data_IF_426026108792
#
_entry.id   IF_426026108792
#
_cell.length_a   1.000
_cell.length_b   1.000
_cell.length_c   1.000
_cell.angle_alpha   90.00
_cell.angle_beta   90.00
_cell.angle_gamma   90.00
#
_symmetry.space_group_name_H-M   'P 1'
#
loop_
_entity.id
_entity.type
_entity.pdbx_description
1 polymer ?
#
# COMPACT_ATOMS: atom_id res chain seq x y z
N UNK A 1 6.48 19.39 28.27
CA UNK A 1 6.48 17.81 28.14
C UNK A 1 5.57 17.13 26.98
N UNK A 2 4.53 18.09 26.19
CA UNK A 2 4.16 17.06 25.02
C UNK A 2 4.29 17.54 23.67
N UNK A 3 5.40 18.41 24.05
CA UNK A 3 6.14 18.70 22.75
C UNK A 3 7.17 17.84 22.38
N UNK A 4 8.01 17.35 23.39
CA UNK A 4 8.76 16.52 23.37
C UNK A 4 8.77 14.73 23.13
N UNK A 5 7.52 14.39 23.45
CA UNK A 5 7.08 13.62 23.37
C UNK A 5 6.67 13.04 21.91
N UNK A 6 5.54 14.20 21.16
CA UNK A 6 5.79 14.09 20.44
C UNK A 6 6.46 13.74 19.22
N UNK A 7 8.10 14.61 19.94
CA UNK A 7 8.96 14.77 18.43
C UNK A 7 9.85 13.29 18.54
N UNK A 8 9.83 13.24 19.93
CA UNK A 8 10.38 11.73 20.18
C UNK A 8 9.49 10.59 19.07
N UNK A 9 7.87 10.53 19.44
CA UNK A 9 7.57 9.47 18.32
C UNK A 9 7.15 9.43 17.12
N UNK A 10 7.80 10.52 16.71
CA UNK A 10 7.73 10.79 15.28
C UNK A 10 9.29 10.12 15.19
N UNK A 11 10.57 10.68 15.53
CA UNK A 11 12.10 10.12 15.89
C UNK A 11 11.86 8.28 15.61
N UNK A 12 10.95 7.84 16.78
CA UNK A 12 10.75 6.42 17.17
C UNK A 12 10.07 5.91 16.24
N UNK A 13 9.42 6.26 15.14
CA UNK A 13 8.61 5.46 14.41
C UNK A 13 9.17 3.92 13.25
N UNK A 14 10.14 4.38 13.24
CA UNK A 14 11.42 3.57 12.83
C UNK A 14 11.79 1.98 13.80
N UNK A 15 11.88 2.90 14.89
CA UNK A 15 12.25 1.59 15.95
C UNK A 15 10.85 0.36 15.65
N UNK A 16 9.09 0.96 15.88
CA UNK A 16 8.35 0.41 16.05
C UNK A 16 8.17 -0.36 14.16
N UNK A 17 8.33 0.45 13.54
CA UNK A 17 7.97 -0.35 12.08
C UNK A 17 9.25 -0.53 11.03
N UNK A 18 9.88 -1.08 11.17
CA UNK A 18 10.91 -1.13 10.68
C UNK A 18 11.27 -1.43 8.85
N UNK A 19 10.09 -1.11 8.43
CA UNK A 19 9.95 -1.19 7.15
C UNK A 19 9.80 -0.19 6.37
N UNK A 20 9.71 -0.11 5.05
CA UNK A 20 9.36 1.00 4.33
C UNK A 20 8.16 -0.16 3.00
N UNK A 21 6.60 0.67 2.92
CA UNK A 21 5.96 0.33 2.25
C UNK A 21 6.54 0.66 0.62
N UNK A 22 6.50 -0.08 -0.55
CA UNK A 22 6.96 0.14 -1.22
C UNK A 22 5.85 -0.55 -3.04
N UNK A 23 5.77 0.35 -3.70
CA UNK A 23 4.77 -0.74 -4.39
C UNK A 23 5.26 -1.74 -5.37
N UNK A 24 6.50 -1.84 -5.20
CA UNK A 24 7.36 -2.83 -6.03
C UNK A 24 7.53 -4.14 -4.59
N UNK A 25 7.16 -4.05 -4.02
CA UNK A 25 7.80 -4.80 -2.86
C UNK A 25 6.22 -5.66 -1.95
N UNK A 26 6.06 -6.79 -2.31
CA UNK A 26 5.08 -7.61 -1.59
C UNK A 26 4.92 -7.50 -0.19
N UNK A 27 4.84 -6.33 0.31
CA UNK A 27 4.87 -5.59 2.13
C UNK A 27 3.60 -4.56 2.98
N UNK A 28 2.83 -4.79 1.71
CA UNK A 28 1.47 -4.12 1.77
C UNK A 28 0.44 -4.51 3.22
N UNK A 29 0.85 -6.00 3.36
CA UNK A 29 -0.04 -6.40 4.44
C UNK A 29 0.55 -6.27 5.65
N UNK A 30 2.05 -6.68 5.87
CA UNK A 30 2.64 -6.72 6.99
C UNK A 30 2.86 -5.40 7.59
N UNK A 31 2.39 -4.21 6.26
CA UNK A 31 2.96 -2.63 6.72
C UNK A 31 1.86 -2.20 7.09
N UNK A 32 0.65 -2.26 6.76
CA UNK A 32 -0.71 -2.14 7.18
C UNK A 32 -0.70 -3.01 8.69
N UNK A 33 -0.51 -4.30 9.03
CA UNK A 33 -0.66 -4.54 10.41
C UNK A 33 0.06 -3.71 11.96
N UNK A 34 1.11 -3.51 11.25
CA UNK A 34 2.43 -2.90 12.10
C UNK A 34 2.04 -1.50 12.03
N UNK A 35 1.17 -0.84 11.38
CA UNK A 35 0.78 0.75 11.69
C UNK A 35 -0.25 0.61 11.84
N UNK A 36 -1.76 -0.22 11.78
CA UNK A 36 -2.97 -0.21 12.90
C UNK A 36 -2.50 -0.75 13.99
N UNK A 37 -1.86 -1.47 14.45
CA UNK A 37 -0.70 -2.20 15.49
C UNK A 37 -0.46 -0.72 16.22
N UNK A 38 0.67 0.10 15.71
CA UNK A 38 1.11 1.17 16.34
C UNK A 38 0.11 2.43 16.85
N UNK A 39 -0.59 2.71 15.84
CA UNK A 39 -2.03 3.73 16.05
C UNK A 39 -3.10 3.15 17.05
N UNK A 40 -2.98 1.73 17.32
CA UNK A 40 -3.80 0.94 18.66
C UNK A 40 -3.25 1.59 19.87
N UNK A 41 -1.65 1.57 19.88
CA UNK A 41 -1.54 1.28 21.21
C UNK A 41 -0.93 2.27 21.62
N UNK A 42 -1.04 3.56 20.72
CA UNK A 42 -1.03 5.23 21.22
C UNK A 42 -2.66 5.55 21.14
N UNK A 43 -3.29 4.98 21.30
CA UNK A 43 -4.82 5.14 21.36
C UNK A 43 -5.47 6.36 20.06
N UNK A 44 -4.18 6.21 18.89
CA UNK A 44 -4.93 6.96 17.60
C UNK A 44 -5.83 6.44 16.93
N UNK A 45 -6.45 5.04 16.71
CA UNK A 45 -6.54 4.07 15.54
C UNK A 45 -7.71 4.78 14.82
N UNK A 46 -8.74 6.05 15.94
CA UNK A 46 -9.81 6.71 14.77
C UNK A 46 -9.38 7.14 13.92
N UNK A 47 -7.93 8.37 13.67
CA UNK A 47 -7.84 8.78 13.06
C UNK A 47 -7.33 7.88 11.19
N UNK A 48 -6.99 6.34 11.40
CA UNK A 48 -7.05 5.70 10.73
C UNK A 48 -8.37 5.28 9.74
N UNK A 49 -9.46 5.02 10.81
CA UNK A 49 -10.54 4.34 10.51
C UNK A 49 -11.54 5.46 10.17
N UNK A 50 -11.35 6.34 10.75
CA UNK A 50 -12.29 7.72 10.32
C UNK A 50 -13.21 7.91 11.45
N UNK A 51 -13.13 6.73 12.46
CA UNK A 51 -14.20 7.57 13.88
C UNK A 51 -13.64 8.60 14.79
N UNK A 52 -12.90 8.85 14.42
CA UNK A 52 -12.55 10.00 15.33
C UNK A 52 -12.32 11.46 14.27
N UNK A 53 -13.10 12.24 14.70
CA UNK A 53 -14.06 13.44 13.68
C UNK A 53 -13.35 14.70 14.52
N UNK A 54 -13.01 15.86 13.87
CA UNK A 54 -12.65 17.02 14.87
C UNK A 54 -13.90 17.87 15.59
N UNK A 55 -14.40 18.07 16.44
CA UNK A 55 -15.41 18.68 17.07
C UNK A 55 -15.81 20.06 16.04
N UNK A 56 -14.99 20.39 15.38
CA UNK A 56 -15.31 21.82 14.94
C UNK A 56 -13.92 21.98 13.93
N UNK A 57 -14.07 22.98 12.70
CA UNK A 57 -12.70 23.11 11.85
C UNK A 57 -11.25 24.08 13.06
N UNK A 58 -11.69 24.23 14.19
CA UNK A 58 -10.38 24.72 14.52
C UNK A 58 -10.28 24.33 15.40
N UNK A 59 -10.39 22.39 16.15
CA UNK A 59 -9.94 21.68 16.70
C UNK A 59 -8.61 21.23 16.61
N UNK A 60 -7.63 22.03 17.23
CA UNK A 60 -6.30 21.96 17.20
C UNK A 60 -5.46 20.55 17.92
N UNK A 61 -6.14 20.46 19.37
CA UNK A 61 -5.32 18.84 19.63
C UNK A 61 -5.41 17.63 18.42
N UNK A 62 -7.19 17.77 17.73
CA UNK A 62 -7.68 17.19 16.77
C UNK A 62 -6.30 17.32 15.58
N UNK A 63 -6.28 18.44 15.04
CA UNK A 63 -5.39 18.15 13.93
C UNK A 63 -3.68 17.97 14.07
N UNK A 64 -3.12 18.48 15.63
CA UNK A 64 -2.35 17.88 16.07
C UNK A 64 -1.96 16.10 16.50
N UNK A 65 -3.10 15.54 16.76
CA UNK A 65 -2.84 14.35 16.48
C UNK A 65 -2.68 13.40 15.22
N UNK A 66 -3.78 13.75 14.22
CA UNK A 66 -4.06 13.80 12.70
C UNK A 66 -2.80 14.25 12.29
N UNK A 67 -1.60 15.18 12.39
CA UNK A 67 -0.64 15.52 11.86
C UNK A 67 0.57 14.54 12.27
N UNK A 68 0.37 14.16 13.70
CA UNK A 68 1.16 12.71 14.24
C UNK A 68 0.95 11.62 13.39
N UNK A 69 -0.32 11.17 12.85
CA UNK A 69 -0.44 9.84 12.24
C UNK A 69 0.22 9.92 10.87
N UNK A 70 0.10 10.72 10.27
CA UNK A 70 0.71 11.26 9.06
C UNK A 70 1.64 11.09 8.89
N UNK A 71 2.47 12.29 10.06
CA UNK A 71 4.14 12.05 9.57
C UNK A 71 4.60 10.38 10.00
N UNK A 72 3.66 9.71 11.23
CA UNK A 72 4.21 8.32 10.80
C UNK A 72 4.00 7.33 9.58
N UNK A 73 3.03 7.40 8.97
CA UNK A 73 2.73 7.37 7.61
C UNK A 73 3.79 7.66 6.81
N UNK A 74 4.26 8.96 6.50
CA UNK A 74 5.07 9.44 5.95
C UNK A 74 6.61 8.84 6.06
N UNK A 75 6.56 8.78 7.10
CA UNK A 75 8.53 8.16 7.88
C UNK A 75 8.17 6.62 7.49
N UNK A 76 7.22 5.95 6.94
CA UNK A 76 7.12 4.50 6.83
C UNK A 76 6.96 3.76 5.25
N UNK A 77 6.71 5.23 4.54
CA UNK A 77 6.40 4.74 2.78
C UNK A 77 7.30 5.28 1.87
N UNK A 78 7.69 4.34 0.72
CA UNK A 78 8.74 4.91 -0.06
C UNK A 78 8.75 6.43 -0.75
N UNK A 79 10.10 7.06 -0.91
CA UNK A 79 9.49 8.59 -1.72
C UNK A 79 8.54 8.10 -2.81
N UNK A 80 8.75 7.65 -3.58
CA UNK A 80 8.10 7.21 -4.94
C UNK A 80 6.24 7.39 -4.15
N UNK A 81 6.19 6.54 -3.40
CA UNK A 81 5.06 6.57 -2.52
C UNK A 81 4.63 8.23 -2.49
N UNK A 82 5.39 8.50 -1.22
CA UNK A 82 5.26 10.08 -0.89
C UNK A 82 4.85 10.89 -2.04
N UNK A 83 5.24 11.07 -3.36
CA UNK A 83 5.31 11.67 -4.07
C UNK A 83 3.63 11.90 -4.91
N UNK A 84 3.50 10.27 -4.69
CA UNK A 84 2.22 9.89 -5.93
C UNK A 84 0.79 10.39 -4.51
N UNK A 85 1.23 10.41 -3.14
CA UNK A 85 0.35 10.55 -2.16
C UNK A 85 0.07 11.99 -1.78
N UNK A 86 1.25 12.66 -1.30
CA UNK A 86 1.20 13.69 -0.78
C UNK A 86 0.14 14.86 -1.69
N UNK A 87 -0.87 14.79 -0.79
CA UNK A 87 -1.69 16.18 -1.10
C UNK A 87 -1.85 17.27 -0.45
N UNK A 88 -1.61 18.52 -0.80
CA UNK A 88 -1.88 19.64 0.54
C UNK A 88 -3.47 19.51 0.83
N UNK A 89 -3.72 19.23 2.12
CA UNK A 89 -4.92 19.67 2.74
C UNK A 89 -5.87 18.03 3.14
N UNK A 90 -4.95 17.25 3.09
CA UNK A 90 -5.72 15.77 3.37
C UNK A 90 -5.17 15.06 4.81
N UNK A 91 -6.68 14.38 5.54
CA UNK A 91 -6.14 13.80 6.76
C UNK A 91 -5.45 12.64 6.67
N UNK A 92 -5.10 11.93 8.02
CA UNK A 92 -4.74 10.76 8.21
C UNK A 92 -5.30 9.66 7.63
N UNK A 93 -6.32 9.87 7.44
CA UNK A 93 -7.60 9.04 6.94
C UNK A 93 -7.89 8.91 5.24
N UNK A 94 -7.87 10.22 4.58
CA UNK A 94 -7.62 10.00 3.02
C UNK A 94 -6.39 9.72 2.61
N UNK A 95 -5.12 9.99 3.59
CA UNK A 95 -4.06 9.52 2.89
C UNK A 95 -3.74 8.17 3.40
N UNK A 96 -4.40 7.28 4.12
CA UNK A 96 -4.32 5.49 4.73
C UNK A 96 -5.40 5.22 3.38
N UNK A 97 -6.88 6.00 3.40
CA UNK A 97 -7.86 5.27 2.16
C UNK A 97 -6.99 5.50 0.42
N UNK A 98 -5.96 6.34 0.30
CA UNK A 98 -5.43 6.63 -1.13
C UNK A 98 -4.38 5.69 -1.01
N UNK A 99 -3.66 5.37 0.17
CA UNK A 99 -2.74 4.20 -0.29
C UNK A 99 -3.17 2.55 -0.45
N UNK A 100 -4.64 2.70 0.48
CA UNK A 100 -5.22 1.10 0.28
C UNK A 100 -5.62 1.04 -0.52
N UNK A 101 -6.64 2.13 -1.26
CA UNK A 101 -6.71 1.75 -3.35
C UNK A 101 -5.76 1.52 -3.85
N UNK A 102 -4.44 2.34 -3.48
CA UNK A 102 -3.58 1.84 -4.79
C UNK A 102 -2.81 0.48 -4.35
N UNK A 103 -3.07 0.00 -3.35
CA UNK A 103 -2.83 -1.54 -3.61
C UNK A 103 -3.03 -2.20 -3.79
N UNK A 104 -4.63 -2.19 -3.88
CA UNK A 104 -5.73 -3.16 -4.22
C UNK A 104 -5.74 -2.84 -5.41
N UNK A 105 -5.70 -1.69 -6.45
CA UNK A 105 -6.13 -1.33 -7.95
C UNK A 105 -4.46 -1.82 -8.59
N UNK A 106 -3.19 -2.00 -7.36
CA UNK A 106 -2.26 -2.97 -8.24
C UNK A 106 -1.95 -4.28 -8.17
N UNK A 107 -3.13 -4.59 -7.36
CA UNK A 107 -3.35 -6.15 -7.35
C UNK A 107 -3.82 -6.85 -8.06
N UNK A 108 -5.44 -6.09 -8.60
CA UNK A 108 -5.87 -5.97 -9.93
C UNK A 108 -5.16 -6.01 -10.85
N UNK A 109 -4.69 -5.25 -11.57
CA UNK A 109 -3.67 -5.17 -12.48
C UNK A 109 -2.75 -6.16 -12.60
N UNK A 110 -2.27 -6.63 -12.02
CA UNK A 110 -1.14 -7.38 -11.75
C UNK A 110 -1.83 -9.22 -12.11
N UNK A 111 -2.95 -9.29 -11.53
CA UNK A 111 -3.94 -10.47 -11.82
C UNK A 111 -4.06 -10.66 -13.28
N UNK A 112 -5.09 -9.06 -13.80
CA UNK A 112 -5.04 -9.24 -14.97
C UNK A 112 -3.74 -9.54 -15.97
N UNK A 113 -3.02 -8.83 -15.64
CA UNK A 113 -1.43 -9.23 -16.41
C UNK A 113 -0.78 -10.49 -16.77
N UNK A 114 -1.76 -11.53 -15.51
CA UNK A 114 -0.24 -12.63 -15.13
C UNK A 114 -1.60 -13.69 -16.22
N UNK A 115 -3.09 -13.17 -16.20
CA UNK A 115 -4.25 -14.15 -16.96
C UNK A 115 -3.88 -14.55 -18.58
N UNK A 116 -3.46 -12.58 -18.68
CA UNK A 116 -3.17 -12.54 -20.51
C UNK A 116 -2.03 -13.20 -20.54
N UNK A 117 -0.94 -13.41 -19.85
CA UNK A 117 0.51 -13.94 -19.95
C UNK A 117 0.23 -15.41 -20.41
N UNK A 118 -0.55 -15.76 -19.22
CA UNK A 118 -1.05 -17.44 -19.29
C UNK A 118 -1.66 -17.79 -20.39
N UNK A 119 -2.73 -16.94 -21.05
CA UNK A 119 -3.67 -16.86 -22.32
C UNK A 119 -2.60 -16.70 -23.24
N UNK A 120 -1.67 -16.05 -23.42
CA UNK A 120 -0.77 -15.81 -24.90
C UNK A 120 0.11 -17.07 -24.88
N UNK A 121 0.71 -17.85 -23.80
CA UNK A 121 1.38 -18.37 -23.35
C UNK A 121 1.05 -19.68 -23.84
N UNK A 122 -0.64 -20.49 -23.47
CA UNK A 122 -1.83 -20.99 -24.15
C UNK A 122 -1.64 -21.16 -25.45
N UNK A 123 -1.71 -19.51 -25.95
CA UNK A 123 -2.22 -19.27 -27.56
C UNK A 123 -0.79 -19.86 -28.65
N UNK A 124 0.46 -19.89 -27.70
CA UNK A 124 1.56 -19.76 -28.61
C UNK A 124 2.15 -21.33 -28.64
N UNK A 125 1.52 -22.30 -27.31
CA UNK A 125 2.29 -23.94 -27.56
C UNK A 125 1.35 -24.41 -27.77
N UNK A 126 0.19 -23.64 -28.14
CA UNK A 126 -1.09 -24.85 -29.38
C UNK A 126 -0.32 -24.45 -30.95
N UNK A 127 0.34 -23.61 -31.22
CA UNK A 127 1.24 -24.14 -32.71
C UNK A 127 2.47 -24.95 -32.65
N UNK A 128 2.81 -25.52 -31.23
CA UNK A 128 3.95 -26.42 -31.30
C UNK A 128 3.35 -27.83 -31.36
N UNK A 129 2.15 -28.19 -31.27
CA UNK A 129 1.19 -29.21 -30.96
C UNK A 129 0.90 -29.82 -32.43
N UNK A 130 0.57 -28.41 -33.31
CA UNK A 130 0.40 -28.62 -34.83
C UNK A 130 1.47 -28.52 -35.38
N UNK A 131 2.74 -28.66 -34.66
CA UNK A 131 3.87 -28.58 -35.43
C UNK A 131 4.60 -30.07 -35.55
N UNK A 132 4.15 -30.61 -34.61
CA UNK A 132 4.39 -32.28 -34.07
C UNK A 132 3.24 -32.99 -35.03
N UNK A 133 2.13 -32.40 -34.96
CA UNK A 133 0.80 -33.47 -35.52
C UNK A 133 1.18 -32.96 -37.09
N UNK A 134 1.90 -32.63 -37.47
CA UNK A 134 2.26 -32.31 -39.22
C UNK A 134 3.68 -33.20 -39.50
N UNK A 135 4.42 -32.93 -38.86
CA UNK A 135 6.10 -33.79 -38.23
C UNK A 135 5.94 -35.35 -38.75
N UNK A 136 4.32 -35.82 -38.38
CA UNK A 136 4.57 -37.29 -38.21
C UNK A 136 3.29 -37.87 -39.03
N UNK A 137 3.22 -37.13 -40.50
CA UNK A 137 2.41 -37.89 -41.57
C UNK A 137 2.78 -38.01 -42.89
N UNK A 138 4.36 -36.74 -42.73
CA UNK A 138 5.08 -36.58 -43.88
C UNK A 138 6.13 -38.33 -43.65
N UNK A 139 5.91 -39.13 -43.00
CA UNK A 139 6.96 -40.25 -42.99
C UNK A 139 6.04 -42.05 -43.60
N UNK A 140 4.59 -41.36 -43.92
CA UNK A 140 3.82 -42.82 -44.44
C UNK A 140 3.68 -42.43 -45.79
N UNK A 141 5.14 -42.84 -46.96
CA UNK A 141 4.70 -43.15 -48.33
C UNK A 141 5.26 -44.15 -48.06
#
# INVERSE_FOLDING_TARGET
>A
MAQIEKAFAVTHIKSYIPMILDMQKMNYDAWRELVETHCLTFGVSGHLDGTSLPANAEDTPWKERDSLVKMWIYGTISSSLLDTVLKTRCSARDLWVTIENLFATHKEARAIQLENELRTLTIGDLSIHEYCQNSRISQTS
#
